data_IF_311399443446
#
_entry.id   IF_311399443446
#
_cell.length_a   1.000
_cell.length_b   1.000
_cell.length_c   1.000
_cell.angle_alpha   90.00
_cell.angle_beta   90.00
_cell.angle_gamma   90.00
#
_symmetry.space_group_name_H-M   'P 1'
#
loop_
_entity.id
_entity.type
_entity.pdbx_description
1 polymer ?
#
# COMPACT_ATOMS: atom_id res chain seq x y z
N UNK A 1 -28.48 -24.16 -9.39
CA UNK A 1 -27.73 -24.88 -8.01
C UNK A 1 -27.99 -26.10 -8.53
N UNK A 2 -26.85 -26.83 -8.95
CA UNK A 2 -27.01 -28.27 -9.71
C UNK A 2 -26.52 -29.26 -8.01
N UNK A 3 -27.75 -30.02 -7.91
CA UNK A 3 -27.65 -30.85 -7.10
C UNK A 3 -27.21 -32.19 -7.15
N UNK A 4 -25.48 -31.88 -7.26
CA UNK A 4 -24.77 -33.48 -7.92
C UNK A 4 -24.78 -33.96 -6.57
N UNK A 5 -25.54 -34.03 -5.05
CA UNK A 5 -25.25 -34.63 -4.03
C UNK A 5 -25.46 -35.85 -3.69
N UNK A 6 -24.62 -36.62 -2.88
CA UNK A 6 -25.26 -37.80 -2.35
C UNK A 6 -26.08 -37.77 -1.69
N UNK A 7 -27.11 -38.60 -1.52
CA UNK A 7 -28.31 -39.09 -0.24
C UNK A 7 -27.52 -38.60 0.97
N UNK A 8 -27.96 -37.72 1.71
CA UNK A 8 -28.06 -37.70 3.47
C UNK A 8 -26.36 -36.60 3.27
N UNK A 9 -26.60 -35.89 2.37
CA UNK A 9 -25.67 -34.99 2.20
C UNK A 9 -26.11 -33.69 2.43
N UNK A 10 -25.19 -33.21 3.49
CA UNK A 10 -25.05 -31.75 3.65
C UNK A 10 -24.79 -30.38 2.90
N UNK A 11 -25.69 -28.98 2.94
CA UNK A 11 -25.53 -27.73 1.99
C UNK A 11 -25.78 -26.89 2.68
N UNK A 12 -24.94 -25.78 2.36
CA UNK A 12 -24.55 -24.69 3.11
C UNK A 12 -25.02 -23.65 2.38
N UNK A 13 -25.55 -22.17 1.85
CA UNK A 13 -25.73 -21.79 1.24
C UNK A 13 -25.76 -20.24 2.02
N UNK A 14 -24.87 -19.56 1.38
CA UNK A 14 -24.92 -17.66 1.95
C UNK A 14 -26.06 -17.46 1.17
N UNK A 15 -26.73 -16.25 1.97
CA UNK A 15 -28.01 -15.61 1.40
C UNK A 15 -28.15 -14.40 2.24
N UNK A 16 -29.01 -13.64 1.79
CA UNK A 16 -29.30 -11.75 2.44
C UNK A 16 -30.51 -11.85 3.03
N UNK A 17 -31.01 -11.31 2.62
CA UNK A 17 -32.84 -10.75 3.33
C UNK A 17 -33.64 -11.94 2.61
N UNK A 18 -34.27 -12.48 3.36
CA UNK A 18 -35.57 -13.01 3.13
C UNK A 18 -37.13 -12.62 3.19
N UNK A 19 -37.79 -11.39 2.35
CA UNK A 19 -38.45 -10.70 2.61
C UNK A 19 -39.49 -10.62 1.34
N UNK A 20 -38.84 -11.64 0.47
CA UNK A 20 -39.29 -11.56 -1.12
C UNK A 20 -39.80 -13.04 -1.37
N UNK A 21 -40.87 -12.92 -1.98
CA UNK A 21 -41.52 -14.27 -2.22
C UNK A 21 -40.46 -15.37 -2.36
N UNK A 22 -39.87 -14.93 -3.54
CA UNK A 22 -38.77 -15.38 -4.15
C UNK A 22 -38.16 -16.16 -2.90
N UNK A 23 -37.42 -15.56 -2.33
CA UNK A 23 -36.71 -16.07 -0.98
C UNK A 23 -37.21 -16.92 -0.36
N UNK A 24 -38.59 -16.89 -0.05
CA UNK A 24 -39.47 -17.71 0.71
C UNK A 24 -40.07 -19.08 -0.53
N UNK A 25 -39.74 -19.27 -1.67
CA UNK A 25 -39.94 -20.39 -2.51
C UNK A 25 -39.03 -21.26 -2.52
N UNK A 26 -37.78 -20.12 -2.36
CA UNK A 26 -36.34 -21.37 -2.69
C UNK A 26 -35.98 -22.00 -1.23
N UNK A 27 -36.71 -22.01 -0.13
CA UNK A 27 -36.25 -21.47 1.77
C UNK A 27 -37.07 -23.23 1.07
N UNK A 28 -38.45 -22.75 0.95
CA UNK A 28 -39.09 -23.74 1.05
C UNK A 28 -38.62 -25.06 0.52
N UNK A 29 -38.73 -24.77 -1.23
CA UNK A 29 -38.16 -26.20 -1.63
C UNK A 29 -36.62 -26.80 -1.06
N UNK A 30 -35.77 -25.67 -0.37
CA UNK A 30 -34.83 -26.75 0.37
C UNK A 30 -35.30 -27.62 1.46
N UNK A 31 -36.35 -27.40 2.17
CA UNK A 31 -37.03 -28.04 3.21
C UNK A 31 -37.57 -29.02 2.64
N UNK A 32 -38.50 -28.92 1.49
CA UNK A 32 -38.52 -30.18 0.43
C UNK A 32 -37.17 -31.06 0.22
N UNK A 33 -36.39 -30.72 -0.15
CA UNK A 33 -35.35 -31.00 -0.25
C UNK A 33 -34.24 -32.06 0.86
N UNK A 34 -34.61 -31.16 1.77
CA UNK A 34 -33.69 -32.01 2.54
C UNK A 34 -34.64 -32.14 3.69
N UNK A 35 -33.76 -33.13 4.98
CA UNK A 35 -34.76 -33.90 6.30
C UNK A 35 -34.73 -32.26 7.59
N UNK A 36 -33.69 -31.79 7.48
CA UNK A 36 -33.26 -30.20 8.34
C UNK A 36 -32.79 -29.26 7.42
N UNK A 37 -33.32 -28.18 7.48
CA UNK A 37 -32.94 -26.96 7.06
C UNK A 37 -33.11 -25.90 8.63
N UNK A 38 -32.32 -25.33 8.46
CA UNK A 38 -31.79 -23.97 9.29
C UNK A 38 -31.31 -22.98 9.00
N UNK A 39 -31.83 -21.73 9.73
CA UNK A 39 -31.32 -20.23 9.13
C UNK A 39 -30.10 -20.20 10.38
N UNK A 40 -28.71 -19.55 9.96
CA UNK A 40 -27.87 -19.22 11.00
C UNK A 40 -27.06 -18.07 10.84
N UNK A 41 -26.93 -17.06 11.53
CA UNK A 41 -25.85 -15.77 11.55
C UNK A 41 -24.61 -16.77 12.21
N UNK A 42 -23.62 -16.67 11.88
CA UNK A 42 -22.48 -16.90 12.41
C UNK A 42 -21.90 -15.68 13.14
N UNK A 43 -20.97 -15.88 14.48
CA UNK A 43 -20.11 -14.40 14.94
C UNK A 43 -19.68 -14.31 14.28
N UNK A 44 -18.56 -15.07 13.10
CA UNK A 44 -17.78 -14.42 12.01
C UNK A 44 -18.27 -13.77 11.03
N UNK A 45 -19.93 -13.77 10.96
CA UNK A 45 -20.63 -12.53 9.42
C UNK A 45 -20.55 -11.50 10.27
N UNK A 46 -20.38 -10.00 9.87
CA UNK A 46 -20.62 -8.80 10.18
C UNK A 46 -21.64 -8.72 10.78
N UNK A 47 -22.18 -8.36 11.85
CA UNK A 47 -23.18 -8.46 12.56
C UNK A 47 -24.54 -7.30 12.42
N UNK A 48 -23.79 -6.26 11.65
CA UNK A 48 -24.78 -5.09 11.21
C UNK A 48 -25.04 -5.25 9.28
N UNK A 49 -24.74 -6.74 9.30
CA UNK A 49 -25.49 -6.70 7.55
C UNK A 49 -26.08 -7.61 7.39
N UNK A 50 -26.85 -8.37 6.28
CA UNK A 50 -28.28 -8.80 6.06
C UNK A 50 -27.73 -10.02 5.95
N UNK A 51 -26.41 -10.22 5.96
CA UNK A 51 -25.98 -12.25 5.87
C UNK A 51 -26.20 -12.89 6.71
N UNK A 52 -26.99 -14.14 6.25
CA UNK A 52 -27.59 -15.14 6.97
C UNK A 52 -27.17 -16.83 6.57
N UNK A 53 -26.42 -17.47 6.87
CA UNK A 53 -26.31 -19.16 6.21
C UNK A 53 -27.84 -19.60 6.26
N UNK A 54 -27.80 -20.31 5.42
CA UNK A 54 -29.00 -21.45 5.31
C UNK A 54 -28.04 -22.50 5.35
N UNK A 55 -28.17 -24.00 6.29
CA UNK A 55 -27.81 -25.21 6.90
C UNK A 55 -28.92 -26.10 6.81
N UNK A 56 -28.49 -26.69 5.66
CA UNK A 56 -29.74 -27.77 4.91
C UNK A 56 -28.50 -29.13 5.01
N UNK A 57 -29.49 -30.28 6.20
CA UNK A 57 -28.90 -31.73 6.25
C UNK A 57 -29.55 -32.21 5.94
N UNK A 58 -29.09 -33.71 5.07
CA UNK A 58 -30.06 -34.92 5.18
C UNK A 58 -30.60 -34.65 3.65
N UNK A 59 -30.05 -34.59 2.41
CA UNK A 59 -30.28 -34.77 1.29
C UNK A 59 -31.15 -36.01 0.85
N UNK A 60 -32.49 -35.15 0.61
CA UNK A 60 -33.45 -36.83 0.46
C UNK A 60 -33.70 -37.41 -1.16
N UNK A 61 -32.85 -36.67 -2.16
CA UNK A 61 -32.77 -37.26 -3.54
C UNK A 61 -33.81 -36.68 -4.15
N UNK A 62 -33.38 -36.17 -5.52
CA UNK A 62 -33.53 -35.44 -6.53
C UNK A 62 -35.27 -35.58 -7.26
N UNK A 63 -36.03 -36.69 -6.98
CA UNK A 63 -37.44 -37.03 -6.98
C UNK A 63 -37.92 -36.54 -5.87
N UNK A 64 -37.64 -36.08 -5.14
CA UNK A 64 -38.30 -35.04 -3.95
C UNK A 64 -39.10 -33.63 -4.29
N UNK A 65 -38.17 -33.07 -5.40
CA UNK A 65 -37.98 -31.78 -5.76
C UNK A 65 -37.89 -31.84 -7.03
N UNK A 66 -37.62 -32.82 -8.31
CA UNK A 66 -37.67 -32.53 -9.55
C UNK A 66 -39.29 -31.94 -10.42
N UNK A 67 -40.04 -32.23 -9.77
CA UNK A 67 -41.09 -31.87 -10.80
C UNK A 67 -40.83 -29.87 -10.48
N UNK A 68 -40.79 -29.69 -9.35
CA UNK A 68 -40.65 -27.60 -9.12
C UNK A 68 -39.24 -27.39 -9.46
N UNK A 69 -38.12 -28.59 -9.42
CA UNK A 69 -37.01 -28.14 -10.77
C UNK A 69 -37.20 -27.50 -12.18
N UNK A 70 -37.62 -28.34 -12.15
CA UNK A 70 -38.41 -28.26 -14.08
C UNK A 70 -39.26 -27.27 -14.22
N UNK A 71 -39.88 -26.64 -13.29
CA UNK A 71 -41.19 -25.57 -13.65
C UNK A 71 -39.88 -24.24 -13.50
N UNK A 72 -39.13 -24.48 -12.50
CA UNK A 72 -38.22 -23.33 -12.09
C UNK A 72 -37.21 -23.15 -13.17
N UNK A 73 -36.62 -23.57 -13.72
CA UNK A 73 -35.90 -23.19 -15.15
C UNK A 73 -36.38 -23.26 -16.22
N UNK A 74 -37.77 -23.72 -16.47
CA UNK A 74 -38.61 -23.27 -17.58
C UNK A 74 -38.88 -22.28 -17.40
N UNK A 75 -38.92 -21.20 -16.52
CA UNK A 75 -39.77 -19.69 -16.16
C UNK A 75 -38.48 -18.79 -15.55
N UNK A 76 -37.19 -19.17 -16.02
CA UNK A 76 -36.16 -18.06 -15.29
C UNK A 76 -35.57 -17.54 -16.37
N UNK A 77 -35.94 -17.48 -17.22
CA UNK A 77 -35.44 -16.36 -18.73
C UNK A 77 -36.46 -15.69 -19.07
N UNK A 78 -37.48 -15.43 -17.96
CA UNK A 78 -38.65 -14.30 -18.45
C UNK A 78 -38.14 -13.18 -17.25
N UNK A 79 -37.60 -11.78 -18.03
CA UNK A 79 -37.40 -10.29 -17.05
C UNK A 79 -38.30 -10.81 -15.96
N UNK A 80 -38.27 -10.34 -15.05
CA UNK A 80 -39.02 -9.86 -13.80
C UNK A 80 -40.22 -9.91 -13.20
N UNK A 81 -40.27 -10.85 -12.40
CA UNK A 81 -40.86 -10.54 -11.20
C UNK A 81 -42.72 -10.78 -10.45
N UNK A 82 -43.42 -11.80 -11.77
CA UNK A 82 -44.61 -12.12 -11.50
C UNK A 82 -44.79 -13.24 -10.61
N UNK A 83 -44.12 -14.64 -10.97
CA UNK A 83 -44.01 -15.74 -11.39
C UNK A 83 -43.24 -16.34 -9.65
N UNK A 84 -44.35 -16.66 -8.38
CA UNK A 84 -43.37 -17.41 -7.70
C UNK A 84 -43.62 -18.98 -7.54
N UNK A 85 -42.54 -19.76 -6.99
CA UNK A 85 -42.51 -20.59 -7.52
C UNK A 85 -43.98 -21.90 -6.51
N UNK A 86 -44.14 -21.05 -5.41
CA UNK A 86 -45.08 -21.85 -4.77
C UNK A 86 -46.10 -20.81 -4.49
N UNK A 87 -47.47 -20.94 -4.93
CA UNK A 87 -48.57 -19.83 -4.33
C UNK A 87 -48.49 -19.59 -3.05
N UNK A 88 -48.89 -18.39 -2.26
CA UNK A 88 -48.63 -18.07 -0.60
C UNK A 88 -49.64 -19.20 -0.09
N UNK A 89 -50.79 -19.38 -0.89
CA UNK A 89 -52.05 -20.57 -0.26
C UNK A 89 -51.40 -21.77 -0.26
N UNK A 90 -50.55 -22.00 -0.48
CA UNK A 90 -50.15 -23.56 -0.91
C UNK A 90 -48.95 -23.58 0.43
N UNK A 91 -48.60 -22.75 0.72
CA UNK A 91 -46.75 -22.51 2.01
C UNK A 91 -47.73 -23.12 3.23
N UNK A 92 -47.40 -23.56 3.85
CA UNK A 92 -47.45 -24.45 5.43
C UNK A 92 -47.80 -23.20 6.14
N UNK A 93 -48.72 -22.89 6.85
CA UNK A 93 -49.01 -21.62 8.08
C UNK A 93 -47.78 -21.60 9.20
N UNK A 94 -47.40 -22.89 9.42
CA UNK A 94 -45.75 -22.91 10.13
C UNK A 94 -44.94 -23.07 9.79
N UNK A 95 -44.51 -23.26 8.24
CA UNK A 95 -43.23 -22.42 8.15
C UNK A 95 -43.44 -20.81 7.55
N UNK A 96 -44.52 -20.09 7.07
CA UNK A 96 -44.81 -19.02 6.64
C UNK A 96 -44.36 -18.48 8.29
N UNK A 97 -44.96 -18.45 9.36
CA UNK A 97 -44.81 -18.14 10.71
C UNK A 97 -43.61 -18.60 11.37
N UNK A 98 -42.58 -19.27 10.45
CA UNK A 98 -40.96 -19.27 11.03
C UNK A 98 -40.83 -18.48 10.51
N UNK A 99 -40.82 -17.87 9.25
CA UNK A 99 -40.26 -17.37 8.31
C UNK A 99 -40.08 -15.96 8.69
N UNK A 100 -41.62 -15.48 9.32
CA UNK A 100 -41.62 -14.42 9.52
C UNK A 100 -41.05 -13.57 10.86
N UNK A 101 -41.26 -14.92 11.66
CA UNK A 101 -40.17 -14.51 13.03
C UNK A 101 -38.73 -14.64 13.19
N UNK A 102 -38.00 -15.80 12.12
CA UNK A 102 -36.82 -15.86 11.64
C UNK A 102 -36.40 -14.16 10.91
N UNK A 103 -37.04 -13.80 10.01
CA UNK A 103 -36.63 -12.43 9.69
C UNK A 103 -36.91 -11.59 10.20
N UNK A 104 -38.43 -11.18 11.32
CA UNK A 104 -37.87 -10.12 12.29
C UNK A 104 -36.95 -10.27 13.49
N UNK A 105 -36.60 -11.61 13.58
CA UNK A 105 -35.12 -11.29 14.74
C UNK A 105 -33.79 -10.97 14.12
N UNK A 106 -33.71 -11.45 12.91
CA UNK A 106 -32.40 -11.07 12.15
C UNK A 106 -32.43 -9.77 11.53
N UNK A 107 -33.18 -8.93 11.58
CA UNK A 107 -33.65 -7.66 10.75
C UNK A 107 -33.75 -6.70 12.78
N UNK A 108 -34.16 -6.42 13.67
CA UNK A 108 -34.02 -6.30 14.76
C UNK A 108 -32.78 -6.44 15.47
N UNK A 109 -32.19 -7.54 15.01
CA UNK A 109 -30.82 -7.37 15.84
C UNK A 109 -30.30 -6.65 14.47
N UNK A 110 -30.18 -6.59 13.73
CA UNK A 110 -29.21 -6.11 12.27
C UNK A 110 -29.38 -4.45 12.64
N UNK A 111 -30.72 -3.95 12.78
CA UNK A 111 -31.00 -2.52 13.29
C UNK A 111 -30.39 -2.18 14.00
N UNK A 112 -30.25 -3.07 15.52
CA UNK A 112 -29.79 -2.23 17.22
C UNK A 112 -28.15 -2.12 16.43
N UNK A 113 -27.09 -3.37 16.01
CA UNK A 113 -26.19 -3.46 15.65
C UNK A 113 -25.25 -2.12 15.00
N UNK A 114 -26.59 -1.86 14.06
CA UNK A 114 -26.12 -0.62 12.96
C UNK A 114 -26.40 0.83 13.95
N UNK A 115 -27.28 1.23 14.70
CA UNK A 115 -27.79 1.91 15.66
C UNK A 115 -26.66 2.36 16.70
N UNK A 116 -26.15 0.92 17.42
CA UNK A 116 -25.06 0.56 18.24
C UNK A 116 -23.78 1.08 17.71
N UNK A 117 -23.50 1.01 16.38
CA UNK A 117 -21.65 1.35 15.28
C UNK A 117 -22.08 2.91 15.44
N UNK A 118 -23.13 3.50 15.04
CA UNK A 118 -23.21 4.57 14.63
C UNK A 118 -22.85 5.84 16.08
N UNK A 119 -23.70 5.37 16.49
CA UNK A 119 -23.44 6.07 18.39
C UNK A 119 -22.25 5.85 18.49
N UNK A 120 -21.85 4.50 18.89
CA UNK A 120 -20.01 4.22 18.94
C UNK A 120 -19.21 5.56 18.00
N UNK A 121 -19.25 5.27 17.13
CA UNK A 121 -18.62 5.62 16.07
C UNK A 121 -18.50 7.39 16.20
N UNK A 122 -19.69 8.48 16.81
CA UNK A 122 -20.04 9.46 16.83
C UNK A 122 -19.18 9.96 18.31
N UNK A 123 -19.21 8.91 19.19
CA UNK A 123 -19.20 9.17 20.62
C UNK A 123 -17.31 9.01 21.14
N UNK A 124 -16.61 8.36 20.16
CA UNK A 124 -15.11 8.18 19.73
C UNK A 124 -14.94 7.88 21.33
N UNK A 125 -14.77 6.91 22.14
CA UNK A 125 -14.21 6.66 22.96
C UNK A 125 -12.98 6.20 22.80
N UNK A 126 -11.87 6.53 23.35
CA UNK A 126 -10.64 6.39 23.55
C UNK A 126 -10.25 4.96 24.25
N UNK A 127 -10.96 4.37 25.00
CA UNK A 127 -10.55 3.14 25.51
C UNK A 127 -11.36 2.10 24.66
N UNK A 128 -12.35 2.27 24.10
CA UNK A 128 -12.76 0.77 23.25
C UNK A 128 -11.71 0.23 22.55
N UNK A 129 -10.81 1.02 21.78
CA UNK A 129 -9.86 -0.08 20.89
C UNK A 129 -8.80 -1.00 22.17
N UNK A 130 -8.60 -0.61 23.38
CA UNK A 130 -8.09 -1.36 24.11
C UNK A 130 -9.08 -2.84 24.23
N UNK A 131 -9.83 -2.70 25.06
CA UNK A 131 -10.70 -3.69 24.99
C UNK A 131 -11.26 -4.19 23.70
N UNK A 132 -11.58 -3.68 22.67
CA UNK A 132 -12.06 -5.03 21.70
C UNK A 132 -10.47 -5.78 20.79
N UNK A 133 -9.18 -5.07 21.36
CA UNK A 133 -8.22 -5.60 20.69
C UNK A 133 -8.39 -7.32 22.02
N UNK A 134 -8.36 -6.69 23.63
CA UNK A 134 -8.39 -7.83 24.33
C UNK A 134 -8.98 -8.66 24.00
N UNK A 135 -10.72 -8.53 23.62
CA UNK A 135 -11.96 -9.06 23.48
C UNK A 135 -11.73 -9.77 21.99
N UNK A 136 -11.03 -9.36 21.32
CA UNK A 136 -10.52 -10.35 19.66
C UNK A 136 -9.70 -11.06 20.12
N UNK A 137 -8.69 -11.43 21.05
CA UNK A 137 -7.82 -12.12 21.32
C UNK A 137 -8.14 -13.56 22.06
N UNK A 138 -8.73 -12.82 23.02
CA UNK A 138 -10.06 -13.77 23.73
C UNK A 138 -10.93 -15.03 23.00
N UNK A 139 -11.15 -14.19 21.97
CA UNK A 139 -12.08 -15.18 21.03
C UNK A 139 -11.33 -16.17 20.44
N UNK A 140 -10.15 -15.48 19.75
CA UNK A 140 -9.55 -16.47 19.01
C UNK A 140 -8.63 -17.26 19.65
N UNK A 141 -8.70 -17.35 20.90
CA UNK A 141 -8.16 -18.28 21.99
C UNK A 141 -8.57 -19.19 21.94
N UNK A 142 -10.03 -18.54 22.47
CA UNK A 142 -11.42 -19.96 22.70
C UNK A 142 -11.57 -20.48 21.59
N UNK A 143 -10.95 -20.12 20.17
CA UNK A 143 -11.75 -20.98 19.25
C UNK A 143 -10.55 -21.70 19.01
N UNK A 144 -9.33 -21.78 19.17
CA UNK A 144 -8.27 -22.12 18.54
C UNK A 144 -7.82 -23.52 19.57
N UNK A 145 -8.64 -23.59 21.09
CA UNK A 145 -8.62 -24.31 22.06
C UNK A 145 -10.05 -25.24 21.69
N UNK A 146 -10.80 -24.54 21.94
CA UNK A 146 -12.09 -25.27 21.01
C UNK A 146 -12.15 -26.03 19.95
N UNK A 147 -11.82 -26.07 19.24
CA UNK A 147 -11.39 -26.34 17.68
C UNK A 147 -10.08 -27.49 17.80
N UNK A 148 -9.34 -27.48 19.25
CA UNK A 148 -8.02 -27.90 18.84
C UNK A 148 -7.17 -27.47 17.28
N UNK A 149 -7.41 -26.17 17.45
CA UNK A 149 -6.26 -25.97 16.31
C UNK A 149 -5.25 -26.11 16.66
N UNK A 150 -4.25 -26.72 15.52
CA UNK A 150 -2.69 -26.91 15.53
C UNK A 150 -1.85 -25.97 14.59
N UNK A 151 -0.59 -25.52 15.08
CA UNK A 151 0.24 -25.24 14.06
C UNK A 151 0.25 -25.81 12.95
N UNK A 152 0.28 -25.17 11.53
CA UNK A 152 1.05 -26.09 10.27
C UNK A 152 2.00 -26.22 10.76
N UNK A 153 2.67 -27.67 9.39
CA UNK A 153 4.18 -27.57 10.01
C UNK A 153 4.77 -26.51 8.76
N UNK A 154 6.14 -25.83 9.63
CA UNK A 154 6.55 -25.10 8.50
C UNK A 154 6.96 -25.46 7.41
N UNK A 155 7.29 -26.38 6.85
CA UNK A 155 7.75 -27.04 5.92
C UNK A 155 6.34 -26.76 4.80
N UNK A 156 5.22 -26.53 5.27
CA UNK A 156 4.14 -26.19 4.69
C UNK A 156 3.95 -25.44 4.50
N UNK A 157 4.45 -24.20 4.84
CA UNK A 157 4.16 -23.04 4.51
C UNK A 157 4.27 -22.23 3.86
N UNK A 158 3.69 -21.27 2.85
CA UNK A 158 3.34 -20.85 1.62
C UNK A 158 4.78 -19.72 1.75
N UNK A 159 4.61 -18.57 2.68
CA UNK A 159 5.85 -17.56 3.07
C UNK A 159 6.24 -17.83 4.03
N UNK A 160 6.21 -18.77 5.10
CA UNK A 160 7.08 -18.66 6.65
C UNK A 160 6.46 -17.75 7.15
N UNK A 161 6.18 -18.55 8.88
CA UNK A 161 6.10 -17.44 9.60
C UNK A 161 7.35 -16.61 9.95
N UNK A 162 8.52 -17.52 10.13
CA UNK A 162 9.43 -16.45 10.61
C UNK A 162 9.47 -15.29 9.16
N UNK A 163 9.65 -15.00 8.14
CA UNK A 163 9.55 -14.11 7.00
C UNK A 163 8.81 -13.04 7.24
N UNK A 164 7.37 -12.99 7.52
CA UNK A 164 6.09 -12.31 7.75
C UNK A 164 6.03 -11.96 9.59
N UNK A 165 6.75 -12.60 10.37
CA UNK A 165 6.92 -11.39 11.57
C UNK A 165 8.35 -10.40 11.56
N UNK A 166 9.42 -10.93 10.81
CA UNK A 166 10.51 -10.30 10.47
C UNK A 166 10.24 -8.82 9.90
N UNK A 167 9.46 -9.09 8.80
CA UNK A 167 8.62 -7.62 8.40
C UNK A 167 7.72 -6.81 8.94
N UNK A 168 7.37 -7.49 10.50
CA UNK A 168 6.07 -6.67 11.05
C UNK A 168 6.58 -6.12 12.31
N UNK A 169 7.67 -6.75 12.79
CA UNK A 169 8.11 -6.41 14.05
C UNK A 169 9.51 -5.73 13.99
N UNK A 170 10.52 -6.15 13.53
CA UNK A 170 11.63 -5.58 13.44
C UNK A 170 12.25 -4.32 12.81
N UNK A 171 11.15 -4.08 11.92
CA UNK A 171 11.16 -2.71 10.54
C UNK A 171 10.67 -1.62 11.21
N UNK A 172 11.55 -0.35 11.28
CA UNK A 172 11.02 0.70 11.71
C UNK A 172 9.49 1.04 10.92
N UNK A 173 8.71 1.49 11.48
CA UNK A 173 7.43 1.59 11.01
C UNK A 173 7.32 3.35 10.64
N UNK A 174 7.66 3.20 9.58
CA UNK A 174 7.49 5.11 8.87
C UNK A 174 6.34 4.91 8.69
N UNK A 175 5.18 4.14 8.35
CA UNK A 175 4.14 4.91 7.69
C UNK A 175 2.95 4.47 9.31
N UNK A 176 2.23 5.38 10.13
CA UNK A 176 1.21 4.32 10.65
C UNK A 176 0.20 3.48 9.65
N UNK A 177 -0.88 3.10 10.12
CA UNK A 177 -1.92 2.78 9.84
C UNK A 177 -2.76 3.61 10.05
N UNK A 178 -3.65 4.60 8.91
CA UNK A 178 -4.42 5.59 8.53
C UNK A 178 -5.69 5.22 9.37
N UNK A 179 -6.14 6.05 10.35
CA UNK A 179 -7.38 5.54 10.70
C UNK A 179 -8.53 6.43 9.90
N UNK A 180 -9.31 6.07 9.22
CA UNK A 180 -10.22 6.08 8.03
C UNK A 180 -10.00 6.25 7.18
N UNK A 181 -10.58 5.15 6.03
CA UNK A 181 -10.65 5.48 4.51
C UNK A 181 -12.31 6.44 4.74
N UNK A 182 -11.57 7.15 4.42
CA UNK A 182 -13.21 7.90 3.29
C UNK A 182 -14.11 7.31 3.18
N UNK A 183 -15.71 7.26 3.68
CA UNK A 183 -17.00 7.08 3.30
C UNK A 183 -17.06 6.35 2.05
N UNK A 184 -17.61 5.77 1.75
CA UNK A 184 -17.97 5.82 -0.41
C UNK A 184 -18.98 7.42 -0.87
N UNK A 185 -19.30 7.96 0.32
CA UNK A 185 -19.94 9.09 -0.39
C UNK A 185 -18.87 10.38 -0.22
N UNK A 186 -18.06 10.18 0.35
CA UNK A 186 -17.13 10.85 0.32
C UNK A 186 -15.74 10.87 -0.41
N UNK A 187 -15.55 9.64 -1.42
CA UNK A 187 -15.02 9.07 -2.34
C UNK A 187 -15.71 9.46 -3.55
N UNK A 188 -16.63 9.41 -3.36
CA UNK A 188 -17.81 9.69 -4.33
C UNK A 188 -18.19 11.15 -4.94
N UNK A 189 -18.03 12.03 -3.76
CA UNK A 189 -17.61 13.47 -3.36
C UNK A 189 -16.17 14.47 -4.27
N UNK A 190 -15.63 13.19 -4.06
CA UNK A 190 -13.82 13.90 -4.49
C UNK A 190 -13.77 13.06 -6.04
N UNK A 191 -14.76 12.15 -6.67
CA UNK A 191 -14.66 11.90 -7.93
C UNK A 191 -15.17 13.60 -8.60
N UNK A 192 -16.17 14.31 -8.09
CA UNK A 192 -16.64 15.82 -8.22
C UNK A 192 -15.79 16.84 -8.09
N UNK A 193 -14.91 16.72 -8.05
CA UNK A 193 -13.91 17.48 -7.19
C UNK A 193 -13.26 18.47 -8.68
N UNK A 194 -13.19 19.52 -8.82
CA UNK A 194 -12.79 20.43 -9.23
C UNK A 194 -11.12 20.24 -8.58
N UNK A 195 -10.15 20.33 -9.88
CA UNK A 195 -8.30 20.56 -9.88
C UNK A 195 -8.50 22.19 -8.60
N UNK A 196 -9.55 22.88 -8.10
CA UNK A 196 -9.27 23.66 -6.96
C UNK A 196 -9.48 23.40 -5.67
N UNK A 197 -10.68 22.80 -5.75
CA UNK A 197 -10.76 22.03 -4.35
C UNK A 197 -10.01 20.83 -4.24
N UNK A 198 -9.67 19.92 -5.05
CA UNK A 198 -8.23 19.13 -4.62
C UNK A 198 -6.67 20.04 -4.27
N UNK A 199 -6.49 21.48 -4.86
CA UNK A 199 -5.37 21.72 -4.68
C UNK A 199 -6.02 22.64 -2.78
N UNK A 200 -6.92 23.06 -3.00
CA UNK A 200 -7.41 23.12 -1.24
C UNK A 200 -6.77 22.12 -0.27
N UNK A 201 -7.71 21.34 -1.07
CA UNK A 201 -7.83 19.82 0.05
C UNK A 201 -6.15 19.46 0.56
N UNK A 202 -5.27 19.07 -0.42
CA UNK A 202 -3.95 18.90 -0.69
C UNK A 202 -3.17 19.98 0.30
N UNK A 203 -3.17 21.47 0.11
CA UNK A 203 -2.82 22.62 0.89
C UNK A 203 -3.17 22.51 2.63
N UNK A 204 -3.91 22.01 2.57
CA UNK A 204 -4.95 21.54 4.17
C UNK A 204 -4.04 20.49 4.83
N UNK A 205 -4.30 19.32 3.70
CA UNK A 205 -3.64 18.06 4.49
C UNK A 205 -2.27 17.85 4.97
N UNK A 206 -1.17 18.83 3.73
CA UNK A 206 0.07 19.33 3.93
C UNK A 206 0.51 20.05 5.15
N UNK A 207 -0.21 21.14 5.39
CA UNK A 207 -0.02 22.24 6.58
C UNK A 207 0.11 21.28 7.88
N UNK A 208 -1.06 20.42 7.99
CA UNK A 208 -1.79 19.64 9.23
C UNK A 208 -0.66 18.71 9.57
N UNK A 209 0.38 18.07 8.27
CA UNK A 209 1.40 17.00 8.17
C UNK A 209 2.57 17.71 9.11
N UNK A 210 2.37 17.85 10.78
CA UNK A 210 3.39 18.61 11.79
C UNK A 210 4.14 17.46 12.13
N UNK A 211 4.52 16.25 11.64
CA UNK A 211 5.19 14.91 12.45
C UNK A 211 6.43 14.77 12.66
N UNK A 212 7.32 16.11 11.09
CA UNK A 212 8.72 15.51 10.92
C UNK A 212 8.95 17.28 10.71
N UNK A 213 10.09 17.54 10.86
CA UNK A 213 10.76 19.33 11.35
C UNK A 213 12.32 18.65 11.16
N UNK A 214 12.77 19.67 10.21
CA UNK A 214 14.23 19.52 10.64
C UNK A 214 14.56 20.34 12.13
N UNK A 215 15.13 19.48 13.01
CA UNK A 215 15.77 19.68 14.22
C UNK A 215 16.85 20.24 14.67
N UNK A 216 17.50 20.13 13.17
CA UNK A 216 19.29 20.40 13.51
C UNK A 216 19.23 21.95 13.28
N UNK A 217 20.58 22.69 14.46
CA UNK A 217 20.53 23.67 14.16
C UNK A 217 21.60 24.04 12.37
N UNK A 218 22.19 23.19 11.64
CA UNK A 218 22.93 23.36 11.18
C UNK A 218 22.65 23.14 9.08
N UNK A 219 22.43 23.99 8.12
CA UNK A 219 21.44 23.61 6.99
C UNK A 219 22.41 21.83 6.45
N UNK A 220 23.15 21.35 7.10
CA UNK A 220 23.90 20.41 6.32
C UNK A 220 24.29 19.81 7.26
N UNK A 221 23.87 18.04 7.42
CA UNK A 221 24.21 17.19 7.95
C UNK A 221 25.27 16.06 7.53
N UNK A 222 26.50 16.32 8.53
CA UNK A 222 27.59 14.98 7.95
C UNK A 222 27.23 13.67 8.41
N UNK A 223 27.66 12.62 7.38
CA UNK A 223 28.23 11.83 7.83
C UNK A 223 29.22 11.06 7.10
N UNK A 224 29.72 10.07 7.74
CA UNK A 224 31.01 9.09 7.47
C UNK A 224 30.47 7.63 6.51
N UNK A 225 31.57 7.22 5.57
CA UNK A 225 31.17 5.74 5.71
C UNK A 225 30.41 4.62 6.62
N UNK A 226 30.49 4.79 8.02
CA UNK A 226 30.30 4.30 9.25
C UNK A 226 29.15 4.32 9.97
N UNK A 227 28.35 5.44 9.06
CA UNK A 227 26.69 5.61 8.96
C UNK A 227 25.90 5.02 8.21
N UNK A 228 26.65 4.33 6.84
CA UNK A 228 25.74 3.72 6.18
C UNK A 228 27.07 2.49 5.54
N UNK A 229 27.19 1.60 6.40
CA UNK A 229 28.15 0.72 6.34
C UNK A 229 27.86 -0.29 4.69
N UNK A 230 28.73 -0.46 4.35
CA UNK A 230 28.50 -1.49 3.40
C UNK A 230 29.33 -2.32 3.38
N UNK A 231 28.96 -3.78 2.98
CA UNK A 231 30.00 -5.00 2.75
C UNK A 231 29.95 -5.76 1.43
N UNK A 232 30.53 -6.29 0.60
CA UNK A 232 30.45 -6.83 -0.70
C UNK A 232 29.52 -7.87 -0.13
N UNK A 233 29.39 -8.95 0.52
CA UNK A 233 28.91 -9.56 0.82
C UNK A 233 27.85 -9.48 1.04
N UNK A 234 26.78 -8.20 1.37
CA UNK A 234 25.33 -7.57 1.49
C UNK A 234 24.73 -7.79 0.45
N UNK A 235 25.46 -7.56 -0.82
CA UNK A 235 24.94 -7.45 -2.36
C UNK A 235 24.03 -8.91 -2.39
N UNK A 236 22.60 -8.19 -3.03
CA UNK A 236 21.52 -9.39 -3.30
C UNK A 236 20.69 -9.04 -4.66
N UNK A 237 21.05 -9.33 -5.28
CA UNK A 237 20.12 -8.79 -6.86
C UNK A 237 19.03 -8.90 -6.45
N UNK A 238 18.37 -8.14 -6.85
CA UNK A 238 16.40 -9.15 -7.02
C UNK A 238 15.64 -8.34 -8.15
N UNK A 239 15.74 -9.01 -9.28
CA UNK A 239 15.00 -8.77 -10.43
C UNK A 239 13.67 -9.11 -10.17
N UNK A 240 13.05 -8.21 -10.97
CA UNK A 240 11.21 -8.44 -10.63
C UNK A 240 10.36 -7.34 -11.84
N UNK A 241 8.77 -7.14 -11.63
CA UNK A 241 7.90 -6.31 -12.09
C UNK A 241 8.43 -4.73 -12.43
N UNK A 242 8.76 -3.99 -13.12
CA UNK A 242 9.22 -2.48 -13.49
C UNK A 242 8.79 -1.47 -12.38
N UNK A 243 8.68 -0.86 -11.83
CA UNK A 243 8.20 0.01 -11.05
C UNK A 243 7.96 1.03 -11.30
N UNK A 244 6.90 1.60 -12.13
CA UNK A 244 6.62 2.33 -12.80
C UNK A 244 6.12 3.70 -12.26
N UNK A 245 5.35 3.84 -10.62
CA UNK A 245 4.87 4.97 -10.14
C UNK A 245 5.58 4.34 -8.48
N UNK A 246 5.53 5.36 -7.82
CA UNK A 246 6.25 4.85 -6.25
C UNK A 246 4.92 5.39 -5.50
N UNK A 247 4.27 3.87 -5.03
CA UNK A 247 3.10 3.88 -4.34
C UNK A 247 2.80 3.67 -2.56
N UNK A 248 4.20 3.19 -2.43
CA UNK A 248 4.80 2.80 -0.97
C UNK A 248 6.27 2.86 -0.99
N UNK A 249 7.02 3.34 -0.02
CA UNK A 249 8.55 3.71 0.27
C UNK A 249 8.41 2.97 2.14
N UNK A 250 9.61 1.94 2.18
CA UNK A 250 10.14 2.21 3.54
C UNK A 250 10.88 3.20 3.63
N UNK A 251 11.24 4.33 3.00
CA UNK A 251 11.86 5.59 3.29
C UNK A 251 11.40 6.63 3.13
N UNK A 252 9.94 6.46 3.02
CA UNK A 252 8.68 7.90 2.91
C UNK A 252 7.64 7.23 3.62
N UNK A 253 6.50 8.49 4.49
CA UNK A 253 5.36 7.85 4.81
C UNK A 253 4.45 7.87 3.95
N UNK A 254 3.98 6.81 3.50
CA UNK A 254 2.83 6.54 2.28
C UNK A 254 1.74 7.65 2.13
N UNK A 255 1.53 8.21 2.98
CA UNK A 255 0.31 9.28 3.09
C UNK A 255 0.63 10.44 2.25
N UNK A 256 2.20 10.88 2.17
CA UNK A 256 2.88 11.90 1.74
C UNK A 256 3.40 11.62 0.09
N UNK A 257 3.88 9.99 0.06
CA UNK A 257 3.71 9.71 -1.30
C UNK A 257 2.15 9.40 -2.20
N UNK A 258 1.12 9.57 -1.63
CA UNK A 258 -0.10 9.46 -2.18
C UNK A 258 -0.49 11.25 -2.40
N UNK A 259 -0.05 12.32 -1.56
CA UNK A 259 -0.06 13.54 -2.16
C UNK A 259 0.35 14.07 -3.02
N UNK A 260 1.58 13.37 -3.22
CA UNK A 260 2.67 13.69 -3.83
C UNK A 260 1.88 13.49 -5.58
N UNK A 261 2.10 11.97 -5.47
CA UNK A 261 1.20 11.62 -6.44
C UNK A 261 -0.29 11.85 -6.97
N UNK A 262 -0.90 12.41 -6.13
CA UNK A 262 -1.70 13.39 -6.60
C UNK A 262 -1.89 14.42 -7.22
N UNK A 263 -1.24 15.34 -6.41
CA UNK A 263 -0.17 16.38 -6.69
C UNK A 263 0.03 16.68 -8.39
N UNK A 264 1.15 15.78 -8.78
CA UNK A 264 1.83 15.28 -9.71
C UNK A 264 0.70 15.23 -10.91
N UNK A 265 0.15 14.33 -11.06
CA UNK A 265 -1.11 13.96 -11.20
C UNK A 265 -2.27 14.93 -12.22
N UNK A 266 -2.15 16.38 -11.62
CA UNK A 266 -3.23 17.33 -11.80
C UNK A 266 -2.73 18.77 -11.78
N UNK A 267 -1.53 18.73 -11.43
CA UNK A 267 -0.62 20.43 -11.23
C UNK A 267 0.56 19.93 -11.91
N UNK A 268 1.31 20.67 -12.63
CA UNK A 268 2.49 21.43 -13.22
C UNK A 268 3.24 21.93 -11.60
N UNK A 269 4.71 20.94 -11.48
CA UNK A 269 5.73 21.62 -10.79
C UNK A 269 6.08 22.38 -11.23
N UNK A 270 6.44 23.38 -10.71
CA UNK A 270 6.93 24.82 -10.93
C UNK A 270 8.53 24.61 -11.70
N UNK A 271 9.08 24.58 -12.20
CA UNK A 271 10.50 24.61 -12.64
C UNK A 271 11.14 26.00 -12.36
N UNK A 272 12.07 25.92 -11.51
CA UNK A 272 12.98 27.15 -10.85
C UNK A 272 14.31 27.05 -12.11
N UNK A 273 14.93 28.30 -12.15
CA UNK A 273 16.04 28.16 -13.09
C UNK A 273 17.26 27.10 -12.77
N UNK A 274 17.27 26.56 -13.28
CA UNK A 274 18.79 25.58 -12.97
C UNK A 274 20.47 26.25 -12.52
N UNK A 275 20.18 27.50 -13.49
CA UNK A 275 21.45 28.05 -12.67
C UNK A 275 21.28 28.19 -11.88
N UNK A 276 19.92 29.20 -11.27
CA UNK A 276 19.72 29.95 -9.90
C UNK A 276 20.28 28.37 -8.17
N UNK A 277 19.50 27.31 -9.07
CA UNK A 277 19.46 26.20 -7.95
C UNK A 277 20.84 25.84 -7.85
N UNK A 278 21.71 25.73 -8.96
CA UNK A 278 23.13 25.10 -8.47
C UNK A 278 23.76 26.04 -7.91
N UNK A 279 23.83 27.08 -8.12
CA UNK A 279 24.85 28.16 -6.91
C UNK A 279 24.20 28.53 -5.92
N UNK A 280 22.70 28.24 -5.71
CA UNK A 280 22.05 28.20 -4.17
C UNK A 280 22.54 27.13 -3.42
N UNK A 281 22.63 25.42 -3.92
CA UNK A 281 23.18 24.49 -3.19
C UNK A 281 24.60 24.64 -3.03
N UNK A 282 25.47 25.34 -3.86
CA UNK A 282 27.20 24.83 -3.75
C UNK A 282 27.03 26.42 -2.49
N UNK A 283 26.38 27.23 -2.50
CA UNK A 283 26.69 28.74 -1.47
C UNK A 283 26.86 28.17 -0.22
N UNK A 284 25.33 27.12 0.02
CA UNK A 284 25.15 26.43 1.40
C UNK A 284 26.51 25.55 1.83
N UNK A 285 27.26 25.23 1.17
CA UNK A 285 28.16 24.16 1.24
C UNK A 285 29.52 25.00 2.15
N UNK A 286 30.17 24.56 3.35
CA UNK A 286 30.82 25.20 3.94
C UNK A 286 31.81 25.04 3.41
N UNK A 287 33.00 26.43 2.85
CA UNK A 287 34.06 26.17 2.49
C UNK A 287 35.14 25.63 2.85
N UNK A 288 35.24 25.31 3.68
CA UNK A 288 36.04 24.02 4.80
C UNK A 288 36.16 22.58 4.03
N UNK A 289 34.98 22.71 4.01
CA UNK A 289 34.95 20.92 3.68
C UNK A 289 34.75 20.32 2.48
N UNK A 290 34.78 21.33 1.59
CA UNK A 290 35.61 21.08 -0.04
C UNK A 290 36.76 20.68 -0.25
N UNK A 291 37.00 19.63 -0.68
CA UNK A 291 38.47 20.05 -1.07
C UNK A 291 38.78 19.50 -2.82
N UNK A 292 39.82 20.26 -3.78
CA UNK A 292 39.92 19.66 -5.22
C UNK A 292 38.42 20.41 -5.84
N UNK A 293 38.28 19.73 -7.10
CA UNK A 293 37.01 20.36 -7.99
C UNK A 293 35.87 20.15 -7.07
N UNK A 294 34.88 21.09 -7.26
CA UNK A 294 33.49 20.48 -7.23
C UNK A 294 32.37 19.90 -8.12
N UNK A 295 32.09 18.96 -8.86
CA UNK A 295 31.41 18.53 -9.56
C UNK A 295 29.83 18.57 -9.58
N UNK A 296 28.79 18.89 -10.34
CA UNK A 296 27.36 19.38 -10.25
C UNK A 296 26.88 18.81 -11.03
N UNK A 297 26.36 17.41 -10.16
CA UNK A 297 25.33 16.65 -10.89
C UNK A 297 23.72 16.77 -10.75
N UNK A 298 23.22 17.72 -11.44
CA UNK A 298 21.47 17.94 -10.85
C UNK A 298 20.92 17.18 -11.74
N UNK A 299 19.83 16.32 -11.03
CA UNK A 299 19.04 15.38 -11.42
C UNK A 299 17.55 15.92 -11.29
N UNK A 300 17.44 16.98 -10.81
CA UNK A 300 16.08 17.86 -11.20
C UNK A 300 15.35 17.18 -12.07
N UNK A 301 15.94 17.56 -13.42
CA UNK A 301 15.03 17.75 -14.51
C UNK A 301 14.70 16.15 -14.73
N UNK A 302 15.21 15.41 -14.44
CA UNK A 302 14.77 13.70 -14.54
C UNK A 302 13.51 13.32 -13.50
N UNK A 303 13.63 13.69 -12.85
CA UNK A 303 12.55 13.62 -11.70
C UNK A 303 11.12 14.39 -11.72
N UNK A 304 11.45 15.66 -12.50
CA UNK A 304 10.08 16.48 -12.31
C UNK A 304 9.62 16.01 -13.46
N UNK A 305 10.31 15.15 -15.01
CA UNK A 305 9.60 14.84 -15.99
C UNK A 305 8.34 14.14 -15.57
N UNK A 306 7.04 14.42 -15.55
CA UNK A 306 5.49 13.36 -15.07
C UNK A 306 5.37 12.37 -16.27
N UNK A 307 6.00 12.47 -17.41
CA UNK A 307 5.93 11.39 -18.01
C UNK A 307 7.06 10.46 -18.53
N UNK A 308 7.78 10.30 -17.58
CA UNK A 308 9.09 9.28 -17.51
C UNK A 308 8.97 8.16 -15.95
N UNK A 309 8.70 6.55 -16.79
CA UNK A 309 8.82 5.55 -15.77
C UNK A 309 9.38 5.78 -14.66
N UNK A 310 9.54 5.77 -13.45
CA UNK A 310 10.31 5.48 -12.24
C UNK A 310 11.43 4.83 -12.91
N UNK A 311 11.35 3.62 -12.65
CA UNK A 311 12.69 2.97 -13.46
C UNK A 311 13.25 3.67 -14.51
N UNK A 312 12.87 4.47 -15.39
CA UNK A 312 13.63 5.38 -16.44
C UNK A 312 14.23 6.35 -15.90
N UNK A 313 13.93 6.73 -14.75
CA UNK A 313 14.54 7.97 -14.00
C UNK A 313 15.85 7.58 -12.88
N UNK A 314 15.52 5.98 -12.69
CA UNK A 314 16.10 5.52 -11.72
C UNK A 314 17.66 5.36 -12.74
N UNK A 315 17.46 4.80 -14.22
CA UNK A 315 18.62 4.42 -14.93
C UNK A 315 18.98 5.51 -15.38
N UNK A 316 18.08 6.92 -16.12
CA UNK A 316 19.07 8.12 -16.81
C UNK A 316 20.07 8.77 -15.15
N UNK A 317 18.74 8.48 -14.32
CA UNK A 317 19.86 9.26 -13.09
C UNK A 317 21.38 8.61 -12.87
N UNK A 318 21.70 7.24 -12.72
CA UNK A 318 22.23 6.35 -12.70
C UNK A 318 23.57 6.71 -13.61
N UNK A 319 23.14 6.60 -14.87
CA UNK A 319 23.85 7.65 -16.13
C UNK A 319 24.94 8.79 -15.84
N UNK A 320 23.49 9.98 -15.48
CA UNK A 320 24.62 11.05 -15.03
C UNK A 320 25.15 10.99 -13.84
N UNK A 321 24.93 10.28 -12.95
CA UNK A 321 25.69 9.81 -11.63
C UNK A 321 27.68 9.46 -12.04
N UNK A 322 27.21 8.56 -12.91
CA UNK A 322 28.70 7.55 -13.53
C UNK A 322 29.22 8.68 -14.27
N UNK A 323 28.70 9.34 -15.49
CA UNK A 323 28.98 10.63 -16.23
C UNK A 323 29.96 11.44 -15.45
N UNK A 324 29.40 12.04 -14.10
CA UNK A 324 29.54 13.09 -13.01
C UNK A 324 30.81 12.53 -12.89
N UNK A 325 31.02 11.15 -12.22
CA UNK A 325 31.94 10.25 -11.45
C UNK A 325 33.33 10.19 -12.03
N UNK A 326 33.17 9.65 -13.94
CA UNK A 326 34.30 9.82 -14.70
C UNK A 326 35.28 10.70 -14.92
N UNK A 327 34.48 11.89 -14.31
CA UNK A 327 35.23 13.45 -14.61
C UNK A 327 35.98 13.84 -13.06
N UNK A 328 35.74 13.14 -11.71
CA UNK A 328 36.27 13.43 -10.57
C UNK A 328 37.56 12.94 -10.27
N UNK A 329 38.75 13.53 -9.67
CA UNK A 329 39.78 13.33 -9.68
C UNK A 329 40.03 12.78 -8.27
N UNK A 330 40.70 12.44 -7.79
CA UNK A 330 41.11 11.83 -5.95
C UNK A 330 41.15 13.35 -5.25
N UNK A 331 39.97 13.10 -4.66
CA UNK A 331 40.02 14.57 -2.89
C UNK A 331 38.84 15.26 -4.12
N UNK A 332 38.82 15.27 -5.38
CA UNK A 332 37.18 16.22 -6.02
C UNK A 332 36.38 15.62 -4.74
N UNK A 333 35.46 17.01 -5.09
CA UNK A 333 33.92 16.74 -4.67
C UNK A 333 32.78 16.57 -5.40
N UNK A 334 31.69 16.07 -5.00
CA UNK A 334 30.56 15.65 -5.55
C UNK A 334 29.33 16.18 -5.12
N UNK A 335 28.73 17.44 -5.83
CA UNK A 335 27.03 17.87 -5.27
C UNK A 335 25.81 17.23 -6.22
N UNK A 336 25.15 16.22 -5.66
CA UNK A 336 23.93 15.27 -6.34
C UNK A 336 23.11 16.67 -6.28
N UNK A 337 21.98 17.08 -7.05
CA UNK A 337 20.83 18.13 -6.45
C UNK A 337 19.85 17.10 -7.38
N UNK A 338 18.82 16.87 -6.23
CA UNK A 338 17.48 16.19 -6.36
C UNK A 338 16.90 15.04 -6.60
N UNK A 339 17.96 14.34 -6.02
CA UNK A 339 18.20 12.73 -6.30
C UNK A 339 17.26 12.49 -4.71
N UNK A 340 16.05 11.63 -5.67
CA UNK A 340 15.14 11.05 -4.69
C UNK A 340 15.40 9.85 -4.17
N UNK A 341 15.66 9.79 -2.57
CA UNK A 341 15.84 8.43 -1.68
C UNK A 341 14.89 7.56 -1.52
N UNK A 342 13.83 7.70 -2.29
CA UNK A 342 12.61 6.90 -2.14
C UNK A 342 12.45 5.16 -2.24
N UNK A 343 13.40 4.53 -3.45
CA UNK A 343 13.48 3.09 -3.66
C UNK A 343 14.54 2.39 -3.41
N UNK A 344 14.93 1.12 -3.09
CA UNK A 344 15.94 0.90 -2.62
C UNK A 344 17.08 0.76 -3.40
N UNK A 345 16.59 0.94 -4.73
CA UNK A 345 17.47 0.81 -5.65
C UNK A 345 18.17 2.49 -5.22
N UNK A 346 17.68 3.56 -5.07
CA UNK A 346 18.37 4.94 -4.92
C UNK A 346 19.15 4.77 -3.49
N UNK A 347 18.38 4.46 -2.18
CA UNK A 347 19.19 4.54 -1.58
C UNK A 347 20.06 3.69 -1.51
N UNK A 348 20.54 2.24 -2.16
CA UNK A 348 21.66 1.49 -2.38
C UNK A 348 22.67 2.55 -2.91
N UNK A 349 22.08 2.95 -4.13
CA UNK A 349 23.01 3.54 -4.57
C UNK A 349 23.77 5.16 -4.16
N UNK A 350 22.55 5.53 -3.23
CA UNK A 350 23.56 6.71 -2.23
C UNK A 350 24.10 6.68 -1.43
N UNK A 351 24.45 5.10 -0.46
CA UNK A 351 25.32 4.29 0.23
C UNK A 351 26.46 3.52 -0.70
N UNK A 352 26.42 3.60 -1.48
CA UNK A 352 27.39 3.26 -2.73
C UNK A 352 28.51 4.34 -2.82
N UNK A 353 27.74 5.68 -3.11
CA UNK A 353 28.38 6.73 -2.77
C UNK A 353 28.93 7.16 -1.95
N UNK A 354 28.47 7.06 -0.57
CA UNK A 354 28.44 7.52 0.53
C UNK A 354 30.12 7.01 1.06
N UNK A 355 30.00 5.37 0.86
CA UNK A 355 31.37 4.93 0.84
C UNK A 355 32.39 5.52 0.02
N UNK A 356 32.50 5.98 -1.37
CA UNK A 356 33.18 6.58 -2.10
C UNK A 356 33.98 7.65 -1.73
N UNK A 357 33.49 8.14 -0.90
CA UNK A 357 34.04 9.76 -0.02
C UNK A 357 34.25 9.51 1.59
N UNK A 358 35.11 10.66 1.87
CA UNK A 358 35.29 10.99 3.55
C UNK A 358 34.34 11.27 4.07
N UNK A 359 33.56 12.25 3.43
CA UNK A 359 32.17 12.97 4.46
C UNK A 359 30.77 13.41 3.33
N UNK A 360 30.25 12.88 3.85
CA UNK A 360 28.78 13.27 2.52
C UNK A 360 27.83 14.36 3.55
N UNK A 361 27.66 15.17 3.06
CA UNK A 361 26.52 16.61 4.02
C UNK A 361 25.07 16.29 2.44
N UNK A 362 24.27 15.73 3.84
CA UNK A 362 22.67 15.89 3.36
C UNK A 362 22.25 17.57 3.92
N UNK A 363 21.77 18.72 2.67
CA UNK A 363 21.25 19.68 2.65
C UNK A 363 19.72 19.45 3.36
N UNK A 364 19.00 20.55 4.01
CA UNK A 364 17.93 20.39 4.30
C UNK A 364 17.17 20.87 2.97
N UNK A 365 16.20 20.38 3.22
CA UNK A 365 15.20 20.42 1.64
C UNK A 365 14.60 21.68 1.86
N UNK A 366 14.16 22.48 0.98
CA UNK A 366 13.45 23.82 0.71
C UNK A 366 12.88 24.07 -0.07
N UNK A 367 12.37 25.04 -0.72
CA UNK A 367 11.33 25.09 -2.05
C UNK A 367 12.59 25.08 -2.89
N UNK A 368 13.68 24.94 -2.91
CA UNK A 368 14.93 24.85 -4.40
C UNK A 368 14.75 22.95 -4.71
N UNK A 369 14.18 22.54 -3.22
CA UNK A 369 14.51 20.87 -3.47
C UNK A 369 15.58 20.58 -2.30
N UNK A 370 16.49 19.64 -2.96
CA UNK A 370 17.20 19.17 -2.17
C UNK A 370 18.76 18.47 -2.89
N UNK A 371 19.56 18.30 -1.99
CA UNK A 371 21.44 18.00 -2.39
C UNK A 371 21.81 17.65 -1.22
N UNK A 372 22.94 16.44 -1.72
CA UNK A 372 23.72 15.41 -1.28
C UNK A 372 25.11 16.39 -2.05
N UNK A 373 25.95 16.66 -1.12
CA UNK A 373 27.57 16.71 -1.13
C UNK A 373 28.23 15.51 -0.55
N UNK A 374 29.12 15.28 -1.30
CA UNK A 374 30.11 14.05 -1.19
C UNK A 374 31.59 14.88 -1.16
N UNK A 375 32.01 14.37 -0.29
CA UNK A 375 33.43 15.51 0.15
C UNK A 375 34.36 14.80 -0.04
N UNK A 376 35.68 15.02 -0.93
CA UNK A 376 37.02 14.39 -1.35
C UNK A 376 36.62 12.91 -1.57
N UNK A 377 36.65 12.59 -2.87
CA UNK A 377 36.76 11.04 -3.30
C UNK A 377 37.93 10.41 -2.86
N UNK A 378 37.47 9.17 -1.94
CA UNK A 378 38.88 8.15 -1.79
C UNK A 378 39.23 7.53 -2.99
N UNK A 379 40.59 7.38 -3.30
CA UNK A 379 41.53 6.31 -4.14
C UNK A 379 41.85 5.09 -3.60
N UNK A 380 41.22 4.18 -3.45
CA UNK A 380 41.28 2.80 -2.66
C UNK A 380 40.87 1.72 -4.01
N UNK A 381 41.09 0.41 -4.04
CA UNK A 381 40.70 -0.78 -4.69
C UNK A 381 39.21 -0.89 -4.31
N UNK A 382 38.73 -0.10 -3.18
CA UNK A 382 37.22 -0.84 -2.72
C UNK A 382 36.42 0.10 -3.38
N UNK A 383 36.95 1.87 -3.36
CA UNK A 383 36.14 2.42 -5.11
C UNK A 383 35.94 1.83 -6.34
N UNK A 384 37.03 1.42 -6.71
CA UNK A 384 37.12 0.67 -7.87
C UNK A 384 35.95 -0.57 -8.12
N UNK A 385 36.07 -1.28 -7.60
CA UNK A 385 35.19 -2.42 -7.10
C UNK A 385 33.52 -1.96 -7.09
N UNK A 386 33.41 -1.00 -6.68
CA UNK A 386 32.07 -0.22 -6.24
C UNK A 386 31.74 0.18 -7.41
N UNK A 387 32.48 0.97 -7.80
CA UNK A 387 32.34 2.29 -9.66
C UNK A 387 31.79 0.72 -10.50
N UNK A 388 32.71 -0.77 -10.51
CA UNK A 388 32.29 -1.77 -11.57
C UNK A 388 31.10 -2.12 -11.37
N UNK A 389 30.73 -2.01 -9.65
CA UNK A 389 29.60 -2.80 -9.70
C UNK A 389 28.19 -1.82 -9.90
N UNK A 390 28.23 -0.23 -9.62
CA UNK A 390 27.48 0.53 -10.39
C UNK A 390 26.84 0.62 -11.96
N UNK A 391 28.04 -0.04 -12.34
CA UNK A 391 28.42 -0.24 -14.41
C UNK A 391 27.37 -1.07 -14.54
N UNK A 392 27.87 -2.57 -13.62
CA UNK A 392 27.25 -4.03 -13.75
C UNK A 392 25.35 -3.22 -13.47
N UNK A 393 24.96 -2.55 -12.17
CA UNK A 393 23.69 -2.62 -12.13
C UNK A 393 22.81 -1.66 -13.10
N UNK A 394 23.58 -1.02 -13.70
CA UNK A 394 23.11 0.14 -14.64
C UNK A 394 22.29 -0.78 -15.88
N UNK A 395 23.02 -2.09 -16.06
CA UNK A 395 22.62 -2.84 -16.79
C UNK A 395 21.55 -3.73 -16.46
N UNK A 396 21.18 -3.99 -15.45
CA UNK A 396 20.04 -4.41 -14.67
C UNK A 396 18.54 -3.57 -14.50
N UNK A 397 18.99 -2.45 -14.71
CA UNK A 397 17.76 -0.97 -14.43
C UNK A 397 17.19 -1.07 -15.81
N UNK A 398 16.16 -1.87 -16.30
CA UNK A 398 15.31 -2.06 -17.88
C UNK A 398 13.98 -1.33 -17.55
N UNK A 399 13.45 -0.29 -18.47
CA UNK A 399 12.69 0.14 -18.97
C UNK A 399 11.84 -0.59 -19.96
N UNK A 400 11.38 -2.12 -19.79
CA UNK A 400 10.66 -2.70 -20.76
C UNK A 400 9.09 -2.00 -21.19
N UNK A 401 8.87 -2.73 -22.59
CA UNK A 401 7.60 -1.89 -22.79
C UNK A 401 6.08 -2.82 -22.30
N UNK A 402 4.57 -2.33 -22.11
CA UNK A 402 4.03 -2.99 -21.48
C UNK A 402 3.47 -4.57 -21.90
N UNK A 403 4.16 -4.40 -23.46
CA UNK A 403 4.11 -5.76 -24.16
C UNK A 403 4.65 -6.83 -23.38
N UNK A 404 6.08 -6.20 -23.39
CA UNK A 404 7.71 -7.20 -22.91
C UNK A 404 7.44 -7.63 -21.79
N UNK A 405 6.48 -6.69 -20.74
CA UNK A 405 6.44 -7.07 -19.55
C UNK A 405 5.45 -8.56 -19.30
N UNK A 406 4.09 -7.94 -19.94
CA UNK A 406 3.11 -9.20 -20.15
C UNK A 406 3.30 -10.66 -21.04
N UNK A 407 3.76 -9.99 -22.35
CA UNK A 407 4.44 -11.53 -23.14
C UNK A 407 5.72 -12.16 -22.88
N UNK A 408 6.38 -11.32 -22.46
CA UNK A 408 7.63 -11.58 -22.27
C UNK A 408 8.39 -11.98 -21.00
N UNK A 409 7.72 -11.87 -19.98
CA UNK A 409 7.66 -11.70 -18.46
C UNK A 409 9.01 -10.83 -18.61
N UNK A 410 9.42 -9.56 -18.92
CA UNK A 410 10.54 -8.77 -18.84
C UNK A 410 10.75 -8.14 -17.57
N UNK A 411 11.69 -8.72 -16.65
CA UNK A 411 12.13 -8.04 -15.59
C UNK A 411 13.36 -7.02 -15.55
N UNK A 412 13.06 -5.57 -14.03
CA UNK A 412 13.83 -4.90 -13.97
C UNK A 412 14.23 -5.17 -12.51
N UNK A 413 15.52 -4.38 -12.51
CA UNK A 413 16.21 -4.39 -10.82
C UNK A 413 15.51 -3.22 -9.73
N UNK A 414 14.52 -4.33 -9.10
CA UNK A 414 13.99 -3.81 -7.74
C UNK A 414 14.80 -3.64 -6.59
N UNK A 415 15.99 -4.39 -6.20
CA UNK A 415 16.74 -3.68 -5.44
C UNK A 415 17.93 -4.59 -5.51
N UNK A 416 19.21 -4.45 -4.74
CA UNK A 416 20.55 -4.82 -5.06
C UNK A 416 21.07 -4.79 -3.45
N UNK A 417 20.08 -4.14 -2.45
CA UNK A 417 20.57 -4.55 -1.04
C UNK A 417 19.16 -5.11 -0.39
N UNK A 418 19.42 -5.97 0.69
CA UNK A 418 18.50 -6.22 1.56
C UNK A 418 17.38 -5.12 2.33
N UNK A 419 16.59 -4.56 2.44
CA UNK A 419 15.66 -3.73 2.94
C UNK A 419 16.37 -3.92 4.31
N UNK A 420 16.20 -4.66 5.27
CA UNK A 420 16.55 -4.60 6.41
C UNK A 420 18.31 -3.92 6.44
N UNK A 421 19.09 -4.04 5.61
CA UNK A 421 20.55 -3.80 5.67
C UNK A 421 20.51 -2.20 5.40
N UNK A 422 19.48 -1.33 4.59
CA UNK A 422 19.44 0.26 4.86
C UNK A 422 18.36 0.31 5.87
N UNK A 423 17.37 0.00 6.25
CA UNK A 423 16.72 0.52 7.72
C UNK A 423 17.65 0.91 8.34
N UNK A 424 18.38 -0.51 8.77
CA UNK A 424 19.15 -0.54 10.43
C UNK A 424 20.35 0.35 10.34
N UNK A 425 20.92 1.56 8.83
CA UNK A 425 21.85 2.18 9.28
C UNK A 425 21.49 3.49 10.15
N UNK A 426 22.54 3.69 10.94
CA UNK A 426 22.68 5.27 11.41
C UNK A 426 21.77 6.37 10.52
N UNK A 427 21.81 6.63 9.77
CA UNK A 427 21.39 7.50 8.54
C UNK A 427 20.05 7.68 8.47
N UNK A 428 19.27 6.35 8.51
CA UNK A 428 18.07 5.79 7.81
C UNK A 428 17.04 6.77 8.46
N UNK A 429 16.83 7.29 9.65
CA UNK A 429 15.67 8.13 10.23
C UNK A 429 16.33 9.89 9.49
N UNK A 430 16.89 10.31 8.99
CA UNK A 430 17.69 11.64 8.72
C UNK A 430 16.52 11.54 6.88
N UNK A 431 17.42 9.75 6.38
CA UNK A 431 16.42 9.85 4.94
C UNK A 431 15.33 10.04 4.70
N UNK A 432 15.18 9.41 5.83
CA UNK A 432 13.11 9.32 6.04
C UNK A 432 12.59 11.46 6.06
N UNK A 433 12.94 11.43 7.31
CA UNK A 433 12.93 12.71 7.52
C UNK A 433 12.67 13.95 6.32
N UNK A 434 14.20 13.74 5.29
CA UNK A 434 14.26 14.48 3.98
C UNK A 434 13.38 14.39 3.41
N UNK A 435 13.19 12.82 2.87
CA UNK A 435 12.62 12.32 2.00
C UNK A 435 10.74 12.92 1.92
N UNK A 436 9.99 13.31 3.46
CA UNK A 436 8.99 13.46 3.88
C UNK A 436 9.15 15.17 3.68
N UNK A 437 9.95 15.79 4.25
CA UNK A 437 9.95 17.27 3.44
C UNK A 437 10.42 17.73 2.40
N UNK A 438 10.97 17.03 1.62
CA UNK A 438 11.02 17.52 -0.12
C UNK A 438 9.41 17.21 -0.63
N UNK A 439 8.75 16.01 -0.26
CA UNK A 439 7.62 15.79 -0.11
C UNK A 439 6.16 16.68 0.18
N UNK A 440 6.34 17.09 1.11
CA UNK A 440 6.07 18.34 1.66
C UNK A 440 5.69 19.77 1.24
N UNK A 441 6.79 19.81 0.48
CA UNK A 441 7.93 21.35 0.20
C UNK A 441 7.32 21.39 -1.16
N UNK A 442 7.47 20.09 -1.99
CA UNK A 442 6.57 19.99 -3.13
C UNK A 442 5.48 20.42 -3.75
N UNK A 443 4.73 19.63 -2.71
CA UNK A 443 2.73 19.81 -2.85
C UNK A 443 2.74 20.96 -2.40
N UNK A 444 3.35 21.93 -1.39
CA UNK A 444 2.80 23.20 -1.03
C UNK A 444 3.37 24.18 -2.28
N UNK A 445 4.60 23.81 -2.81
CA UNK A 445 4.91 24.78 -4.30
C UNK A 445 3.50 24.29 -5.57
N UNK A 446 3.97 23.31 -5.96
CA UNK A 446 2.92 22.80 -6.79
C UNK A 446 1.20 23.33 -6.78
N UNK A 447 0.30 23.14 -5.03
CA UNK A 447 -0.69 23.76 -5.04
C UNK A 447 -0.60 25.57 -4.67
N UNK A 448 0.22 25.97 -4.55
CA UNK A 448 0.25 26.98 -4.05
C UNK A 448 0.51 27.83 -5.74
N UNK A 449 1.06 27.15 -6.57
CA UNK A 449 1.84 27.76 -7.92
C UNK A 449 0.03 27.89 -8.81
N UNK A 450 -0.75 26.41 -8.07
CA UNK A 450 -1.89 26.41 -9.12
C UNK A 450 -2.91 27.45 -8.71
N UNK A 451 -3.22 27.24 -7.49
CA UNK A 451 -4.02 28.45 -6.48
C UNK A 451 -3.75 29.63 -6.64
N UNK A 452 -2.58 30.36 -6.86
CA UNK A 452 -2.52 31.81 -7.49
C UNK A 452 -2.27 32.02 -9.07
N UNK A 453 -2.79 31.19 -10.03
CA UNK A 453 -2.82 31.35 -11.37
C UNK A 453 -4.63 31.29 -11.34
#
# INVERSE_FOLDING_TARGET
MFLKKNLGGTFVLKMFTMFECNSLCRIYLLCCAFDSVQIKKPVTSKQGNSEVYIVCCGYKGLQHVEPWIHTYFATIDRTVSDYCLFPLKELPKTFLSSMYNCSKYFSELQMQIIENNIERFIKKIENDTKYLTDLQYWVAKTYVQKYRVKPIDPSQEIVGQNKLQSFQYDLPKVSTKLVMDYSFSEKQRRIEYQASDEAKLLQDEVNMFKQYQWQYESSVLWFTAEDAKILLSDFNIQMGKPISVIRNSKFCVNTLIDYSNRARSLFTIPIEDNIKRRDYFWLQIPRQSINGQLIVCDLTSIYISDCINNNRKQHDSLIAILESFEKLQTSDSLLVIGYPLLTQVNVGVFFILLNMFLKTGMMKPDEMGHAFVFCSKVNDKHVDELITLLMKLKEYIKDPSIIDIVEKQEQSLISFFPIQKLMFQPIYKDIVTVNCLVIINEVKKAVCSYLQQ
#
